data_IF_420052181397
#
_entry.id   IF_420052181397
#
_cell.length_a   1.000
_cell.length_b   1.000
_cell.length_c   1.000
_cell.angle_alpha   90.00
_cell.angle_beta   90.00
_cell.angle_gamma   90.00
#
_symmetry.space_group_name_H-M   'P 1'
#
loop_
_entity.id
_entity.type
_entity.pdbx_description
1 polymer ?
#
# COMPACT_ATOMS: atom_id res chain seq x y z
N UNK A 1 21.17 6.27 -4.48
CA UNK A 1 20.12 7.20 -5.22
C UNK A 1 18.86 7.35 -3.85
N UNK A 2 18.38 8.97 -4.28
CA UNK A 2 17.20 9.20 -3.23
C UNK A 2 15.79 8.80 -3.77
N UNK A 3 15.29 8.34 -3.03
CA UNK A 3 13.54 7.52 -3.68
C UNK A 3 13.10 9.04 -3.21
N UNK A 4 11.63 9.00 -4.89
CA UNK A 4 10.95 10.31 -5.01
C UNK A 4 9.88 10.34 -3.75
N UNK A 5 9.47 10.94 -2.83
CA UNK A 5 8.42 10.92 -2.01
C UNK A 5 7.07 10.35 -3.07
N UNK A 6 6.21 9.72 -2.39
CA UNK A 6 4.99 9.16 -2.84
C UNK A 6 4.03 10.66 -3.11
N UNK A 7 3.90 11.54 -2.25
CA UNK A 7 3.36 12.82 -2.68
C UNK A 7 3.83 13.64 -4.20
N UNK A 8 4.98 13.76 -3.71
CA UNK A 8 6.18 14.07 -5.17
C UNK A 8 5.65 13.76 -6.52
N UNK A 9 5.02 12.14 -6.40
CA UNK A 9 5.31 11.21 -7.66
C UNK A 9 4.43 12.47 -8.76
N UNK A 10 4.67 12.35 -10.18
CA UNK A 10 3.20 12.75 -10.99
C UNK A 10 1.88 12.22 -11.07
N UNK A 11 1.10 11.96 -11.19
CA UNK A 11 -0.06 11.59 -11.03
C UNK A 11 0.15 10.02 -12.10
N UNK A 12 0.78 10.04 -13.33
CA UNK A 12 1.18 8.72 -13.65
C UNK A 12 1.65 7.63 -12.73
N UNK A 13 3.19 8.22 -12.73
CA UNK A 13 3.85 7.75 -11.42
C UNK A 13 3.37 7.14 -10.26
N UNK A 14 2.51 7.79 -9.81
CA UNK A 14 0.99 7.53 -8.26
C UNK A 14 0.87 6.54 -9.10
N UNK A 15 -0.13 6.15 -9.89
CA UNK A 15 -0.98 4.95 -10.33
C UNK A 15 -0.04 4.09 -10.44
N UNK A 16 1.37 3.98 -11.41
CA UNK A 16 2.03 3.16 -11.48
C UNK A 16 2.24 2.28 -10.08
N UNK A 17 2.49 3.14 -9.17
CA UNK A 17 3.31 2.74 -7.90
C UNK A 17 2.21 2.02 -6.93
N UNK A 18 0.83 2.81 -6.79
CA UNK A 18 0.11 2.30 -6.28
C UNK A 18 -0.76 1.05 -7.03
N UNK A 19 -0.06 0.54 -7.81
CA UNK A 19 -0.65 -0.87 -9.06
C UNK A 19 0.51 -1.80 -8.44
N UNK A 20 1.50 -1.25 -8.72
CA UNK A 20 2.03 -2.30 -8.21
C UNK A 20 2.22 -2.85 -6.52
N UNK A 21 2.03 -2.00 -5.53
CA UNK A 21 1.92 -1.85 -4.35
C UNK A 21 0.74 -3.02 -3.82
N UNK A 22 -0.70 -2.90 -4.59
CA UNK A 22 -1.45 -3.70 -4.71
C UNK A 22 -1.60 -5.16 -4.99
N UNK A 23 -0.81 -5.23 -6.86
CA UNK A 23 -0.07 -6.55 -6.92
C UNK A 23 1.08 -7.09 -5.34
N UNK A 24 1.48 -6.51 -5.24
CA UNK A 24 2.76 -7.16 -4.29
C UNK A 24 1.37 -7.79 -3.06
N UNK A 25 0.58 -6.88 -2.41
CA UNK A 25 -0.31 -7.49 -1.22
C UNK A 25 -0.94 -8.76 -1.63
N UNK A 26 -1.68 -8.36 -2.45
CA UNK A 26 -2.91 -9.62 -3.35
C UNK A 26 -1.47 -10.93 -2.99
N UNK A 27 -0.25 -10.87 -3.77
CA UNK A 27 0.48 -12.03 -3.59
C UNK A 27 0.28 -12.35 -2.67
N UNK A 28 0.50 -11.47 -1.32
CA UNK A 28 1.21 -11.73 -0.35
C UNK A 28 -0.04 -12.30 0.49
N UNK A 29 -1.46 -12.53 -0.14
CA UNK A 29 -2.86 -13.35 0.12
C UNK A 29 -3.63 -12.57 0.80
N UNK A 30 -3.32 -11.59 0.43
CA UNK A 30 -4.59 -10.26 0.77
C UNK A 30 -5.69 -10.43 -0.43
N UNK A 31 -6.98 -9.79 -0.18
CA UNK A 31 -8.15 -9.63 -0.89
C UNK A 31 -8.12 -8.53 -1.87
N UNK A 32 -8.25 -8.35 -2.89
CA UNK A 32 -8.25 -6.95 -3.57
C UNK A 32 -8.67 -5.51 -2.90
N UNK A 33 -9.64 -6.10 -2.28
CA UNK A 33 -10.12 -4.46 -1.31
C UNK A 33 -8.91 -4.39 -0.61
N UNK A 34 -8.42 -5.51 0.66
CA UNK A 34 -7.63 -4.64 1.12
C UNK A 34 -6.45 -4.73 0.91
N UNK A 35 -5.88 -5.25 0.01
CA UNK A 35 -4.74 -4.84 -0.78
C UNK A 35 -4.27 -3.57 -1.42
N UNK A 36 -5.66 -3.08 -1.86
CA UNK A 36 -5.95 -1.40 -1.87
C UNK A 36 -5.84 -1.13 -0.96
N UNK A 37 -6.36 -1.40 0.27
CA UNK A 37 -6.12 -0.03 1.67
C UNK A 37 -5.14 -0.28 1.85
N UNK A 38 -4.27 -1.11 1.72
CA UNK A 38 -2.67 -1.26 2.36
C UNK A 38 -2.43 -0.19 1.43
N UNK A 39 -1.89 -0.11 0.02
CA UNK A 39 -1.30 0.28 -0.72
C UNK A 39 -2.12 1.93 -0.18
N UNK A 40 -3.31 2.57 0.07
CA UNK A 40 -3.86 3.85 0.49
C UNK A 40 -2.58 4.04 2.18
N UNK A 41 -2.75 3.38 2.59
CA UNK A 41 -2.43 3.86 3.39
C UNK A 41 -0.36 3.92 3.53
N UNK A 42 -0.19 3.05 3.04
CA UNK A 42 1.66 3.16 2.57
C UNK A 42 1.56 4.22 1.76
N UNK A 43 0.68 5.07 1.05
CA UNK A 43 1.01 6.12 0.28
C UNK A 43 0.71 7.30 1.50
N UNK A 44 0.63 6.85 2.64
CA UNK A 44 0.27 8.46 3.47
C UNK A 44 -1.19 8.76 3.56
N UNK A 45 -2.41 7.79 2.58
CA UNK A 45 -3.63 9.20 2.89
C UNK A 45 -4.60 8.08 3.40
N UNK A 46 -4.17 7.17 4.34
CA UNK A 46 -4.97 6.47 4.97
C UNK A 46 -4.59 5.53 5.83
N UNK A 47 -5.47 5.82 7.52
CA UNK A 47 -4.64 5.19 8.48
C UNK A 47 -5.46 3.65 8.88
N UNK A 48 -4.26 2.88 9.13
CA UNK A 48 -4.82 1.39 9.48
C UNK A 48 -6.19 1.47 10.35
N UNK A 49 -6.91 0.69 10.19
CA UNK A 49 -8.27 0.69 10.90
C UNK A 49 -7.44 -0.92 12.01
N UNK A 50 -8.33 -0.83 12.92
CA UNK A 50 -7.31 -2.36 14.25
C UNK A 50 -7.35 -3.11 13.64
N UNK A 51 -8.90 -4.16 12.39
CA UNK A 51 -8.68 -4.97 11.47
C UNK A 51 -7.19 -5.15 10.53
N UNK A 52 -7.16 -4.06 9.98
CA UNK A 52 -6.06 -3.65 9.21
C UNK A 52 -4.84 -3.84 9.70
N UNK A 53 -4.77 -3.46 10.93
CA UNK A 53 -2.77 -3.18 11.70
C UNK A 53 -2.94 -4.84 12.25
N UNK A 54 -3.89 -5.51 12.64
CA UNK A 54 -3.84 -7.51 12.43
C UNK A 54 -3.26 -7.81 11.49
N UNK A 55 -4.00 -7.52 10.10
CA UNK A 55 -3.66 -7.99 8.79
C UNK A 55 -1.78 -7.57 8.60
N UNK A 56 -1.73 -6.78 8.54
CA UNK A 56 -0.63 -6.15 8.38
C UNK A 56 0.74 -6.27 8.96
N UNK A 57 0.54 -6.66 10.36
CA UNK A 57 1.17 -6.95 11.41
C UNK A 57 1.84 -8.56 11.00
N UNK A 58 0.81 -9.42 10.67
CA UNK A 58 0.50 -10.90 9.84
C UNK A 58 1.37 -10.90 9.12
N UNK A 59 1.50 -9.71 8.04
CA UNK A 59 2.49 -9.78 6.69
C UNK A 59 3.73 -9.22 7.24
N UNK A 60 4.33 -8.81 8.05
CA UNK A 60 5.45 -8.04 8.92
C UNK A 60 5.56 -6.78 8.23
N UNK A 61 4.26 -6.02 8.32
CA UNK A 61 4.88 -4.64 7.59
C UNK A 61 4.52 -3.67 8.64
N UNK A 62 4.06 -4.02 9.73
CA UNK A 62 3.81 -2.68 11.13
C UNK A 62 4.51 -3.56 12.03
#
# INVERSE_FOLDING_TARGET
MKKVPFDKMSPHLKNVVMNTWIKQYVAKGLSLEDAQYAARWRSGTWKLSNRMKKVMAALGEV
#
